data_IF_935523907640
#
_entry.id   IF_935523907640
#
_cell.length_a   1.000
_cell.length_b   1.000
_cell.length_c   1.000
_cell.angle_alpha   90.00
_cell.angle_beta   90.00
_cell.angle_gamma   90.00
#
_symmetry.space_group_name_H-M   'P 1'
#
loop_
_entity.id
_entity.type
_entity.pdbx_description
1 polymer ?
#
# COMPACT_ATOMS: atom_id res chain seq x y z
N UNK A 1 -49.49 1.85 -1.64
CA UNK A 1 -48.66 1.59 -2.84
C UNK A 1 -47.19 1.98 -2.60
N UNK A 2 -46.58 1.05 -2.52
CA UNK A 2 -44.85 1.49 -1.97
C UNK A 2 -43.80 1.06 -2.70
N UNK A 3 -43.70 2.06 -3.62
CA UNK A 3 -42.53 1.65 -4.43
C UNK A 3 -41.22 1.32 -4.41
N UNK A 4 -40.61 -0.17 -3.80
CA UNK A 4 -39.56 -0.48 -4.05
C UNK A 4 -38.51 0.13 -4.84
N UNK A 5 -37.43 1.04 -4.21
CA UNK A 5 -36.02 1.27 -5.51
C UNK A 5 -35.49 0.12 -5.37
N UNK A 6 -35.12 -0.46 -6.18
CA UNK A 6 -34.21 -1.25 -6.68
C UNK A 6 -33.02 -1.05 -6.34
N UNK A 7 -32.13 -1.66 -5.03
CA UNK A 7 -30.64 -1.37 -5.12
C UNK A 7 -29.85 -1.87 -6.40
N UNK A 8 -29.45 -0.62 -7.45
CA UNK A 8 -28.46 -1.20 -8.39
C UNK A 8 -27.15 -1.42 -7.60
N UNK A 9 -27.12 -3.09 -7.90
CA UNK A 9 -25.67 -3.80 -7.99
C UNK A 9 -25.00 -2.64 -9.28
N UNK A 10 -23.90 -1.98 -8.45
CA UNK A 10 -22.30 -1.69 -9.43
C UNK A 10 -21.98 -2.75 -9.55
N UNK A 11 -21.99 -3.51 -10.84
CA UNK A 11 -20.75 -4.19 -11.40
C UNK A 11 -19.45 -3.57 -11.23
N UNK A 12 -19.13 -4.37 -10.78
CA UNK A 12 -17.49 -4.02 -10.41
C UNK A 12 -16.81 -4.89 -11.85
N UNK A 13 -16.63 -4.10 -13.10
CA UNK A 13 -15.96 -4.92 -14.45
C UNK A 13 -14.39 -4.65 -14.15
N UNK A 14 -14.03 -5.71 -13.95
CA UNK A 14 -13.37 -6.06 -13.74
C UNK A 14 -12.56 -6.66 -15.19
N UNK A 15 -12.16 -5.82 -15.97
CA UNK A 15 -11.83 -6.30 -17.56
C UNK A 15 -10.40 -6.42 -17.78
N UNK A 16 -9.64 -7.26 -17.10
CA UNK A 16 -8.18 -7.00 -17.73
C UNK A 16 -8.50 -7.39 -19.22
N UNK A 17 -8.01 -7.03 -19.60
CA UNK A 17 -7.90 -7.74 -21.48
C UNK A 17 -6.54 -8.60 -21.48
N UNK A 18 -5.85 -9.01 -20.64
CA UNK A 18 -5.28 -9.77 -20.44
C UNK A 18 -5.51 -11.14 -19.27
N UNK A 19 -5.06 -12.39 -19.99
CA UNK A 19 -5.37 -13.49 -18.77
C UNK A 19 -3.96 -13.30 -17.92
N UNK A 20 -3.40 -12.61 -17.29
CA UNK A 20 -2.44 -12.99 -16.34
C UNK A 20 -3.26 -13.42 -14.77
N UNK A 21 -3.21 -14.20 -14.39
CA UNK A 21 -4.09 -14.70 -13.10
C UNK A 21 -3.29 -13.98 -12.11
N UNK A 22 -4.12 -12.73 -11.38
CA UNK A 22 -4.69 -12.22 -9.98
C UNK A 22 -3.36 -11.62 -9.26
N UNK A 23 -2.61 -13.28 -8.88
CA UNK A 23 -1.46 -12.68 -7.94
C UNK A 23 -0.06 -12.27 -8.62
N UNK A 24 0.15 -12.91 -9.95
CA UNK A 24 1.14 -11.69 -10.92
C UNK A 24 0.23 -10.23 -11.70
N UNK A 25 -0.60 -10.09 -11.36
CA UNK A 25 -1.22 -8.60 -12.00
C UNK A 25 -0.80 -8.13 -10.80
N UNK A 26 -0.92 -8.20 -9.35
CA UNK A 26 -0.65 -6.85 -8.12
C UNK A 26 0.58 -6.99 -8.15
N UNK A 27 1.90 -8.14 -8.32
CA UNK A 27 3.14 -8.06 -8.54
C UNK A 27 3.42 -6.97 -9.82
N UNK A 28 2.82 -6.64 -10.55
CA UNK A 28 3.15 -5.92 -11.69
C UNK A 28 2.86 -4.75 -11.27
N UNK A 29 1.84 -4.57 -10.51
CA UNK A 29 1.14 -3.45 -10.08
C UNK A 29 2.19 -2.49 -9.42
N UNK A 30 2.58 -3.37 -8.60
CA UNK A 30 4.01 -3.14 -7.16
C UNK A 30 4.58 -2.77 -7.63
N UNK A 31 5.29 -3.38 -9.05
CA UNK A 31 6.58 -2.69 -9.91
C UNK A 31 6.41 -1.83 -10.45
N UNK A 32 5.45 -0.89 -11.05
CA UNK A 32 4.75 -0.43 -11.46
C UNK A 32 4.64 0.86 -10.59
N UNK A 33 4.46 1.18 -9.68
CA UNK A 33 4.48 1.49 -8.40
C UNK A 33 5.68 2.14 -8.09
N UNK A 34 6.61 1.31 -8.19
CA UNK A 34 8.08 0.93 -8.11
C UNK A 34 8.54 1.71 -8.78
N UNK A 35 8.77 1.65 -9.69
CA UNK A 35 9.77 1.82 -11.26
C UNK A 35 8.49 2.69 -12.37
N UNK A 36 8.10 3.85 -11.70
CA UNK A 36 7.00 4.73 -12.40
C UNK A 36 7.77 5.54 -13.54
N UNK A 37 7.65 5.66 -14.94
CA UNK A 37 7.92 6.14 -15.98
C UNK A 37 7.02 6.98 -16.62
N UNK A 38 7.63 8.43 -16.85
CA UNK A 38 6.74 9.36 -17.15
C UNK A 38 5.82 9.01 -18.97
N UNK A 39 4.91 9.90 -19.64
CA UNK A 39 4.22 9.30 -20.31
C UNK A 39 4.80 9.38 -21.70
N UNK A 40 6.17 10.27 -21.80
CA UNK A 40 6.96 10.75 -22.87
C UNK A 40 7.74 9.60 -23.02
N UNK A 41 7.57 8.40 -22.98
CA UNK A 41 9.50 7.37 -22.02
C UNK A 41 8.73 5.93 -22.43
N UNK A 42 7.40 5.91 -22.55
CA UNK A 42 6.59 4.89 -21.94
C UNK A 42 6.23 4.15 -23.67
N UNK A 43 7.03 2.62 -23.60
CA UNK A 43 6.27 2.28 -24.71
C UNK A 43 4.82 1.30 -25.03
N UNK A 44 4.41 1.81 -25.87
CA UNK A 44 2.92 1.34 -26.29
C UNK A 44 2.67 -0.21 -26.12
N UNK A 45 3.96 -1.32 -26.56
CA UNK A 45 4.06 -2.53 -26.47
C UNK A 45 4.32 -3.01 -24.98
N UNK A 46 4.28 -2.17 -24.02
CA UNK A 46 4.84 -2.62 -22.83
C UNK A 46 3.37 -3.01 -22.36
N UNK A 47 3.26 -4.53 -20.90
CA UNK A 47 2.26 -4.77 -20.33
C UNK A 47 1.38 -3.71 -19.90
N UNK A 48 0.01 -4.18 -20.77
CA UNK A 48 -0.83 -3.01 -20.04
C UNK A 48 -1.66 -2.81 -18.95
N UNK A 49 -0.98 -4.34 -17.81
CA UNK A 49 -1.19 -3.50 -17.02
C UNK A 49 0.02 -2.59 -16.15
N UNK A 50 0.93 -2.56 -16.83
CA UNK A 50 2.00 -1.49 -16.43
C UNK A 50 1.40 -0.18 -16.75
N UNK A 51 0.96 -0.35 -17.88
CA UNK A 51 0.72 1.36 -18.28
C UNK A 51 -0.58 1.69 -18.00
N UNK A 52 -1.58 0.96 -17.55
CA UNK A 52 -2.36 1.22 -16.85
C UNK A 52 -2.62 1.60 -15.00
N UNK A 53 -1.78 1.23 -14.86
CA UNK A 53 -1.20 1.38 -13.34
C UNK A 53 -0.16 2.97 -13.25
N UNK A 54 0.74 3.03 -14.40
CA UNK A 54 1.46 4.16 -14.62
C UNK A 54 0.31 5.13 -15.22
N UNK A 55 -0.81 5.19 -15.79
CA UNK A 55 -1.72 6.19 -15.82
C UNK A 55 -2.71 6.82 -14.64
N UNK A 56 -2.80 5.93 -14.05
CA UNK A 56 -3.19 5.97 -12.52
C UNK A 56 -2.96 6.99 -11.60
N UNK A 57 -1.20 6.16 -11.60
CA UNK A 57 -0.22 7.33 -11.25
C UNK A 57 -0.16 8.75 -11.36
N UNK A 58 0.01 8.76 -13.19
CA UNK A 58 -0.52 10.16 -13.32
C UNK A 58 -1.74 11.09 -12.84
N UNK A 59 -2.57 10.30 -13.05
CA UNK A 59 -4.16 11.02 -12.49
C UNK A 59 -3.73 10.91 -11.00
N UNK A 60 -3.22 10.83 -10.13
CA UNK A 60 -2.46 10.71 -8.75
C UNK A 60 -2.07 11.77 -8.61
N UNK A 61 -0.80 12.01 -9.63
CA UNK A 61 0.16 13.78 -9.21
C UNK A 61 -0.68 14.04 -9.47
N UNK A 62 -1.53 14.57 -10.63
CA UNK A 62 -2.20 15.38 -11.58
C UNK A 62 -3.62 15.86 -10.07
N UNK A 63 -4.11 15.09 -9.31
CA UNK A 63 -4.44 15.07 -8.81
C UNK A 63 -4.36 15.68 -7.72
N UNK A 64 -3.05 15.51 -6.91
CA UNK A 64 -2.16 16.18 -6.24
C UNK A 64 -1.99 17.43 -6.00
N UNK A 65 -1.50 17.28 -7.45
CA UNK A 65 -1.32 19.01 -8.02
C UNK A 65 -2.31 19.95 -8.12
N UNK A 66 -3.59 19.87 -8.32
CA UNK A 66 -4.42 20.38 -8.41
C UNK A 66 -5.07 20.33 -7.20
N UNK A 67 -4.45 19.19 -6.14
CA UNK A 67 -4.80 19.72 -4.98
C UNK A 67 -4.00 20.30 -3.68
N UNK A 68 -2.50 20.51 -4.33
CA UNK A 68 -1.23 21.58 -3.84
C UNK A 68 -2.21 22.85 -4.18
N UNK A 69 -2.78 23.12 -5.23
CA UNK A 69 -3.40 24.31 -5.42
C UNK A 69 -4.42 24.82 -4.59
N UNK A 70 -4.68 24.61 -3.63
CA UNK A 70 -5.33 25.19 -2.13
C UNK A 70 -6.77 24.27 -2.00
N UNK A 71 -6.47 23.52 -1.21
CA UNK A 71 -7.61 23.30 0.81
C UNK A 71 -8.36 21.88 0.73
N UNK A 72 -8.21 20.77 0.16
CA UNK A 72 -8.77 19.68 0.63
C UNK A 72 -7.54 18.77 1.65
N UNK A 73 -6.72 19.44 2.42
CA UNK A 73 -5.98 18.87 3.35
C UNK A 73 -7.03 19.51 5.16
N UNK A 74 -8.10 20.55 4.21
CA UNK A 74 -8.22 21.00 5.75
C UNK A 74 -9.47 19.75 6.39
N UNK A 75 -9.41 19.56 7.42
CA UNK A 75 -10.45 18.35 8.21
C UNK A 75 -11.39 19.65 8.95
N UNK A 76 -12.36 20.02 8.44
CA UNK A 76 -12.94 21.18 8.65
C UNK A 76 -13.47 20.38 10.48
N UNK A 77 -12.84 21.41 11.38
CA UNK A 77 -13.11 20.92 12.92
C UNK A 77 -14.45 21.78 12.78
N UNK A 78 -15.48 21.52 13.38
CA UNK A 78 -16.88 21.58 13.73
C UNK A 78 -16.55 23.22 14.77
N UNK A 79 -17.01 23.93 14.23
CA UNK A 79 -16.67 25.03 15.30
C UNK A 79 -17.52 24.76 16.52
N UNK A 80 -17.28 24.57 17.45
CA UNK A 80 -17.28 24.19 18.49
C UNK A 80 -16.30 24.79 19.88
N UNK A 81 -17.23 25.43 21.07
CA UNK A 81 -16.04 26.50 21.64
C UNK A 81 -14.83 25.60 22.36
N UNK A 82 -14.70 24.69 22.66
CA UNK A 82 -13.84 23.93 23.32
C UNK A 82 -12.74 23.19 22.73
N UNK A 83 -11.13 23.59 21.98
CA UNK A 83 -10.56 22.46 22.01
C UNK A 83 -9.68 21.76 23.49
N UNK A 84 -10.29 20.89 23.66
CA UNK A 84 -9.70 19.76 25.03
C UNK A 84 -8.69 19.55 24.32
N UNK A 85 -7.44 20.56 24.53
CA UNK A 85 -6.02 19.87 24.85
C UNK A 85 -5.70 19.09 25.72
N UNK A 86 -5.78 17.89 25.52
CA UNK A 86 -5.50 16.78 26.26
C UNK A 86 -3.93 16.98 26.43
N UNK A 87 -3.45 17.12 27.69
CA UNK A 87 -1.68 17.77 28.32
C UNK A 87 -1.02 16.81 27.53
N UNK A 88 -0.33 17.02 27.05
CA UNK A 88 1.49 15.87 26.40
C UNK A 88 1.50 14.74 27.12
N UNK A 89 1.02 14.01 26.75
CA UNK A 89 1.03 12.71 27.53
C UNK A 89 1.93 12.47 28.78
N UNK A 90 1.65 12.63 30.15
CA UNK A 90 2.64 13.29 30.96
C UNK A 90 3.53 11.52 30.78
N UNK A 91 4.71 11.63 30.82
CA UNK A 91 6.23 10.28 29.96
C UNK A 91 5.58 9.25 30.50
N UNK A 92 5.31 8.67 29.43
CA UNK A 92 4.29 7.25 29.13
C UNK A 92 5.45 6.37 29.44
N UNK A 93 5.31 5.58 30.40
CA UNK A 93 6.12 4.61 31.30
C UNK A 93 6.88 4.17 30.22
N UNK A 94 8.09 3.76 29.95
CA UNK A 94 9.12 3.16 28.51
C UNK A 94 8.62 2.02 28.62
N UNK A 95 8.47 1.73 26.97
CA UNK A 95 7.82 0.24 26.51
C UNK A 95 9.00 -0.61 27.14
N UNK A 96 8.09 -1.64 27.87
CA UNK A 96 9.13 -2.89 27.86
C UNK A 96 10.10 -3.29 26.93
N UNK A 97 11.03 -2.52 26.88
CA UNK A 97 12.26 -3.42 26.04
C UNK A 97 12.51 -4.89 26.22
N UNK A 98 12.47 -5.63 24.89
CA UNK A 98 12.75 -7.29 25.56
C UNK A 98 14.46 -7.16 25.12
N UNK A 99 15.12 -7.19 26.51
CA UNK A 99 16.37 -7.65 26.28
C UNK A 99 16.77 -8.69 25.62
N UNK A 100 17.84 -8.41 24.35
CA UNK A 100 18.14 -9.53 23.80
C UNK A 100 18.64 -10.91 23.87
N UNK A 101 17.65 -11.74 24.00
CA UNK A 101 18.27 -13.11 24.41
C UNK A 101 19.41 -13.58 24.13
N UNK A 102 20.41 -14.07 24.67
CA UNK A 102 21.80 -13.99 24.60
C UNK A 102 21.50 -15.33 23.77
N UNK A 103 22.38 -15.16 22.32
CA UNK A 103 22.45 -16.10 21.57
C UNK A 103 23.19 -17.90 21.76
N UNK A 104 22.63 -18.58 22.50
CA UNK A 104 22.80 -20.15 23.13
C UNK A 104 23.43 -20.24 21.36
N UNK A 105 24.97 -20.22 21.61
CA UNK A 105 25.85 -20.65 20.76
C UNK A 105 25.30 -22.13 20.33
N UNK A 106 24.83 -22.41 19.29
CA UNK A 106 24.47 -23.87 18.34
C UNK A 106 25.24 -24.92 18.79
N UNK A 107 25.42 -26.04 19.43
CA UNK A 107 25.92 -26.94 19.52
C UNK A 107 26.57 -27.42 18.46
N UNK A 108 27.54 -27.46 17.97
CA UNK A 108 28.14 -28.35 16.37
C UNK A 108 27.85 -29.60 16.56
N UNK A 109 26.67 -30.60 16.39
CA UNK A 109 26.46 -31.43 16.07
C UNK A 109 26.38 -32.22 14.93
N UNK A 110 27.49 -32.36 14.18
CA UNK A 110 28.16 -32.95 13.07
C UNK A 110 29.66 -33.01 12.98
N UNK A 111 30.13 -33.61 14.15
CA UNK A 111 31.77 -34.15 14.11
C UNK A 111 31.56 -36.17 13.92
N UNK A 112 30.61 -36.17 13.07
CA UNK A 112 31.38 -37.95 12.89
C UNK A 112 30.29 -38.83 11.79
N UNK A 113 31.02 -38.77 10.71
CA UNK A 113 30.53 -39.97 9.52
C UNK A 113 32.01 -39.54 8.60
N UNK A 114 33.55 -39.70 8.72
CA UNK A 114 33.75 -40.89 7.48
C UNK A 114 34.99 -41.13 8.50
N UNK A 115 34.92 -43.10 8.22
CA UNK A 115 36.20 -43.25 8.66
C UNK A 115 35.72 -45.00 8.70
N UNK A 116 35.37 -46.00 7.89
CA UNK A 116 35.61 -46.90 7.77
C UNK A 116 35.88 -47.49 6.07
N UNK A 117 36.99 -47.60 5.77
CA UNK A 117 37.77 -48.21 4.74
C UNK A 117 38.32 -49.58 5.36
#
# INVERSE_FOLDING_TARGET
MSVHLSKTQRSIINSSPVNVPFMKEEELRRWARDHYVPPALRHPSWNPVFLQEMARIDQEILERELRGSRLYSLVPLEPGDFYRVDPCQAALKAPKMLMSIPTIARPAYYETADERR
#
